data_IF_981377300502
#
_entry.id   IF_981377300502
#
_cell.length_a   1.000
_cell.length_b   1.000
_cell.length_c   1.000
_cell.angle_alpha   90.00
_cell.angle_beta   90.00
_cell.angle_gamma   90.00
#
_symmetry.space_group_name_H-M   'P 1'
#
loop_
_entity.id
_entity.type
_entity.pdbx_description
1 polymer ?
#
# COMPACT_ATOMS: atom_id res chain seq x y z
N UNK A 1 10.64 13.60 -1.29
CA UNK A 1 11.36 14.68 -2.69
C UNK A 1 9.70 15.11 -3.08
N UNK A 2 8.79 14.54 -3.50
CA UNK A 2 8.01 15.15 -3.54
C UNK A 2 6.29 15.10 -2.78
N UNK A 3 6.99 16.55 -1.65
CA UNK A 3 6.10 16.80 -0.59
C UNK A 3 5.80 18.05 -1.39
N UNK A 4 4.81 18.56 -0.67
CA UNK A 4 4.26 20.29 -0.50
C UNK A 4 4.80 20.65 0.64
N UNK A 5 5.56 21.78 1.05
CA UNK A 5 5.83 22.36 1.93
C UNK A 5 5.35 23.78 2.21
N UNK A 6 5.08 24.18 3.36
CA UNK A 6 4.14 25.33 3.29
C UNK A 6 4.87 25.79 4.83
N UNK A 7 4.44 27.49 4.93
CA UNK A 7 4.72 27.85 6.21
C UNK A 7 3.34 28.71 6.49
N UNK A 8 3.01 28.62 8.22
CA UNK A 8 2.40 29.43 8.85
C UNK A 8 3.12 29.72 10.16
N UNK A 9 2.67 31.20 10.45
CA UNK A 9 3.00 31.88 11.80
C UNK A 9 4.72 31.02 11.95
N UNK A 10 5.42 31.19 11.26
CA UNK A 10 7.05 30.58 11.16
C UNK A 10 7.06 28.93 11.58
N UNK A 11 6.52 28.50 11.53
CA UNK A 11 5.99 27.39 11.49
C UNK A 11 5.73 26.24 10.09
N UNK A 12 7.00 25.25 9.64
CA UNK A 12 6.56 24.34 8.66
C UNK A 12 6.24 23.45 8.77
N UNK A 13 5.28 23.52 7.69
CA UNK A 13 4.23 22.06 7.50
C UNK A 13 4.54 21.52 6.37
N UNK A 14 4.42 20.32 6.49
CA UNK A 14 3.87 19.66 4.87
C UNK A 14 2.77 19.16 4.89
N UNK A 15 2.32 18.90 3.47
CA UNK A 15 0.82 18.62 3.10
C UNK A 15 0.80 17.09 3.09
N UNK A 16 0.66 16.18 3.74
CA UNK A 16 0.59 14.82 3.52
C UNK A 16 0.41 14.26 2.04
N UNK A 17 1.61 13.44 1.38
CA UNK A 17 1.50 12.52 0.41
C UNK A 17 0.68 11.38 0.70
N UNK A 18 0.55 10.58 2.02
CA UNK A 18 0.41 9.31 2.06
C UNK A 18 -0.29 9.23 3.21
N UNK A 19 -1.36 8.29 3.32
CA UNK A 19 -2.35 8.06 4.73
C UNK A 19 -1.51 7.45 6.20
N UNK A 20 -0.65 6.80 5.43
CA UNK A 20 -0.17 5.49 6.59
C UNK A 20 0.44 6.64 7.93
N UNK A 21 1.70 7.30 7.38
CA UNK A 21 1.45 8.24 9.02
C UNK A 21 0.33 8.91 10.24
N UNK A 22 -0.43 8.98 9.33
CA UNK A 22 -1.99 9.45 10.37
C UNK A 22 -2.48 8.00 11.19
N UNK A 23 -2.87 6.89 10.18
CA UNK A 23 -3.62 5.76 10.24
C UNK A 23 -2.80 5.19 11.52
N UNK A 24 -1.24 5.34 11.49
CA UNK A 24 -0.15 4.60 12.92
C UNK A 24 -0.02 5.61 14.06
N UNK A 25 -0.53 7.26 14.25
CA UNK A 25 -0.85 7.65 15.05
C UNK A 25 -1.54 7.42 15.63
N UNK A 26 -3.13 7.06 14.53
CA UNK A 26 -4.27 7.13 15.32
C UNK A 26 -4.48 5.40 16.22
N UNK A 27 -3.58 4.30 15.46
CA UNK A 27 -3.17 3.38 16.56
C UNK A 27 -2.37 3.38 17.61
N UNK A 28 -1.36 4.45 17.89
CA UNK A 28 -0.39 4.48 18.97
C UNK A 28 -1.32 5.35 19.97
N UNK A 29 -2.39 6.25 19.26
CA UNK A 29 -3.36 6.70 20.31
C UNK A 29 -4.23 5.99 21.71
N UNK A 30 -3.70 4.70 21.37
CA UNK A 30 -4.30 3.41 22.69
C UNK A 30 -3.74 2.37 22.59
N UNK A 31 -3.62 2.07 24.19
CA UNK A 31 -2.79 0.62 23.87
C UNK A 31 -3.38 -0.49 23.26
N UNK A 32 -3.07 -1.04 22.62
CA UNK A 32 -3.47 -2.71 22.00
C UNK A 32 -2.93 -3.86 22.47
N UNK A 33 -3.73 -4.72 22.84
CA UNK A 33 -3.27 -6.30 23.22
C UNK A 33 -3.17 -6.69 21.87
N UNK A 34 -2.58 -8.15 21.67
CA UNK A 34 -2.33 -8.94 20.39
C UNK A 34 -3.30 -9.36 19.83
N UNK A 35 -4.84 -9.75 21.13
CA UNK A 35 -5.77 -10.03 20.80
C UNK A 35 -6.56 -8.98 20.34
N UNK A 36 -6.58 -7.98 20.50
CA UNK A 36 -7.05 -6.92 19.53
C UNK A 36 -6.66 -6.87 18.09
N UNK A 37 -5.61 -7.97 17.76
CA UNK A 37 -5.07 -7.86 16.12
C UNK A 37 -5.88 -8.85 15.84
N UNK A 38 -5.91 -9.32 14.00
CA UNK A 38 -5.91 -7.80 13.70
C UNK A 38 -6.39 -6.68 13.64
N UNK A 39 -6.40 -5.53 13.42
CA UNK A 39 -6.85 -3.95 13.57
C UNK A 39 -7.01 -3.48 12.24
N UNK A 40 -8.32 -3.44 11.71
CA UNK A 40 -8.37 -2.79 10.48
C UNK A 40 -8.64 -1.27 10.43
N UNK A 41 -8.08 -0.56 10.16
CA UNK A 41 -8.71 1.18 9.84
C UNK A 41 -8.95 1.27 8.41
N UNK A 42 -10.09 1.75 7.99
CA UNK A 42 -10.07 2.63 6.89
C UNK A 42 -10.74 3.91 6.78
N UNK A 43 -9.76 4.86 5.52
CA UNK A 43 -10.00 6.05 5.40
C UNK A 43 -10.32 6.74 4.22
N UNK A 44 -11.60 7.54 3.92
CA UNK A 44 -11.22 8.34 2.28
C UNK A 44 -10.07 9.51 2.72
N UNK A 45 -8.97 9.03 2.11
CA UNK A 45 -7.86 9.94 2.53
C UNK A 45 -7.79 11.00 1.19
N UNK A 46 -7.80 12.01 1.26
CA UNK A 46 -7.33 12.75 0.77
C UNK A 46 -5.57 13.06 0.94
N UNK A 47 -4.81 12.93 -0.48
CA UNK A 47 -3.87 13.37 -0.48
C UNK A 47 -2.93 14.28 -1.33
N UNK A 48 -1.76 14.88 -1.05
CA UNK A 48 -1.25 15.91 -2.26
C UNK A 48 0.53 14.82 -2.53
N UNK A 49 0.70 15.34 -3.93
CA UNK A 49 1.99 14.70 -4.42
C UNK A 49 2.43 15.24 -5.38
N UNK A 50 3.87 16.20 -5.15
CA UNK A 50 4.47 16.80 -6.03
C UNK A 50 5.04 15.84 -7.64
N UNK A 51 3.78 15.48 -8.08
CA UNK A 51 4.42 15.52 -9.15
C UNK A 51 4.84 15.89 -10.26
N UNK A 52 6.08 15.54 -10.87
CA UNK A 52 6.29 16.50 -12.24
C UNK A 52 5.28 16.54 -13.26
N UNK A 53 5.51 18.06 -13.86
CA UNK A 53 4.45 18.23 -14.67
C UNK A 53 4.41 17.32 -16.31
N UNK A 54 5.63 16.60 -16.51
CA UNK A 54 5.89 15.55 -17.77
C UNK A 54 4.97 14.13 -17.35
N UNK A 55 4.60 14.17 -15.97
CA UNK A 55 4.59 12.55 -15.97
C UNK A 55 2.46 13.18 -15.74
N UNK A 56 2.21 13.49 -15.72
CA UNK A 56 0.92 13.81 -15.50
C UNK A 56 -0.09 13.57 -16.82
N UNK A 57 -1.35 13.04 -15.86
CA UNK A 57 -2.37 12.09 -17.09
C UNK A 57 -3.37 12.47 -16.74
N UNK A 58 -4.45 12.70 -17.41
CA UNK A 58 -5.56 12.97 -17.35
C UNK A 58 -5.89 12.96 -15.29
N UNK A 59 -7.14 12.06 -15.41
CA UNK A 59 -7.28 11.69 -14.20
C UNK A 59 -6.66 10.71 -13.36
N UNK A 60 -5.87 9.88 -14.33
CA UNK A 60 -5.29 8.98 -14.26
C UNK A 60 -3.81 9.19 -13.21
N UNK A 61 -3.19 10.28 -13.42
CA UNK A 61 -2.20 10.76 -12.62
C UNK A 61 -2.00 12.08 -12.63
N UNK A 62 -2.44 12.34 -11.07
CA UNK A 62 -2.85 13.88 -10.44
C UNK A 62 -2.13 14.01 -9.47
N UNK A 63 -2.49 15.54 -8.98
CA UNK A 63 -1.57 15.88 -7.55
C UNK A 63 -1.61 15.73 -6.63
N UNK A 64 -3.37 15.63 -6.87
CA UNK A 64 -4.27 15.65 -5.40
C UNK A 64 -5.47 14.70 -5.59
N UNK A 65 -5.42 13.63 -4.71
CA UNK A 65 -6.71 12.78 -5.22
C UNK A 65 -6.98 12.30 -3.45
N UNK A 66 -8.62 11.67 -3.77
CA UNK A 66 -8.61 11.12 -2.81
C UNK A 66 -8.53 9.46 -2.90
N UNK A 67 -8.06 8.39 -1.76
CA UNK A 67 -7.83 7.30 -1.61
C UNK A 67 -9.24 6.95 -1.02
N UNK A 68 -9.49 5.56 -1.38
CA UNK A 68 -10.13 4.51 -0.74
C UNK A 68 -8.72 3.60 -0.21
N UNK A 69 -8.48 4.01 0.96
CA UNK A 69 -7.64 3.71 1.99
C UNK A 69 -7.69 2.60 3.00
N UNK A 70 -7.13 1.77 3.71
CA UNK A 70 -7.18 0.99 4.67
C UNK A 70 -5.39 0.19 5.05
N UNK A 71 -5.48 0.82 6.52
CA UNK A 71 -4.53 -0.18 6.89
C UNK A 71 -4.36 -1.22 7.87
N UNK A 72 -4.22 -1.84 7.78
CA UNK A 72 -4.40 -3.33 8.58
C UNK A 72 -3.16 -3.98 9.58
N UNK A 73 -3.10 -3.97 10.78
CA UNK A 73 -1.99 -3.64 11.84
C UNK A 73 -2.53 -5.19 12.33
N UNK A 74 -1.24 -5.95 12.07
CA UNK A 74 -1.63 -7.38 12.23
C UNK A 74 -0.29 -8.36 12.84
N UNK A 75 -0.41 -9.00 13.33
CA UNK A 75 1.02 -10.08 13.67
C UNK A 75 1.26 -11.31 12.50
N UNK A 76 3.16 -11.45 12.12
CA UNK A 76 3.31 -11.92 11.17
C UNK A 76 2.60 -13.53 10.73
N UNK A 77 2.28 -13.89 11.69
CA UNK A 77 1.14 -15.14 11.49
C UNK A 77 -0.52 -14.34 10.86
N UNK A 78 -0.62 -13.69 11.24
CA UNK A 78 -2.00 -13.39 10.56
C UNK A 78 -1.88 -12.95 9.36
N UNK A 79 -0.46 -12.66 8.46
CA UNK A 79 -0.56 -11.32 7.31
C UNK A 79 -0.90 -12.65 6.06
N UNK A 80 -0.91 -13.76 6.04
CA UNK A 80 -1.23 -14.23 5.07
C UNK A 80 -3.18 -14.84 4.84
N UNK A 81 -3.79 -14.41 6.09
CA UNK A 81 -5.03 -14.56 6.09
C UNK A 81 -5.50 -13.22 5.63
N UNK A 82 -4.78 -12.05 6.46
CA UNK A 82 -5.20 -11.06 5.79
C UNK A 82 -5.03 -10.29 4.19
N UNK A 83 -3.92 -10.80 4.04
CA UNK A 83 -3.43 -10.21 2.30
C UNK A 83 -5.06 -11.32 1.74
N UNK A 84 -5.24 -12.72 1.79
CA UNK A 84 -6.04 -13.50 1.36
C UNK A 84 -7.55 -12.53 1.12
N UNK A 85 -7.88 -11.94 2.45
CA UNK A 85 -8.99 -11.55 2.96
C UNK A 85 -9.12 -10.16 1.61
N UNK A 86 -7.85 -9.32 1.97
CA UNK A 86 -7.58 -8.11 0.88
C UNK A 86 -8.09 -8.16 -0.64
N UNK A 87 -7.27 -9.61 -1.20
CA UNK A 87 -6.94 -10.12 -2.90
C UNK A 87 -8.62 -10.41 -3.16
N UNK A 88 -9.66 -11.11 -1.51
CA UNK A 88 -11.10 -11.13 -2.05
C UNK A 88 -11.96 -10.28 -2.45
N UNK A 89 -11.52 -9.51 -1.66
CA UNK A 89 -12.12 -8.04 -1.34
C UNK A 89 -11.94 -6.70 -2.27
N UNK A 90 -10.63 -6.66 -3.36
CA UNK A 90 -10.49 -6.03 -4.51
C UNK A 90 -11.45 -6.92 -5.49
N UNK A 91 -11.22 -8.37 -5.73
CA UNK A 91 -11.82 -8.87 -6.86
C UNK A 91 -13.30 -8.46 -6.60
N UNK A 92 -14.19 -8.58 -5.87
CA UNK A 92 -15.37 -8.33 -5.75
C UNK A 92 -16.10 -7.14 -5.77
N UNK A 93 -15.02 -5.98 -5.89
CA UNK A 93 -15.16 -4.88 -5.94
C UNK A 93 -14.93 -4.08 -7.69
N UNK A 94 -14.28 -4.50 -8.25
CA UNK A 94 -13.91 -4.80 -9.39
C UNK A 94 -14.53 -5.89 -10.11
N UNK A 95 -15.30 -6.46 -9.79
CA UNK A 95 -16.07 -7.69 -10.55
C UNK A 95 -17.59 -6.27 -10.43
N UNK A 96 -17.90 -5.50 -9.94
CA UNK A 96 -18.82 -4.65 -9.46
C UNK A 96 -18.94 -3.58 -10.59
N UNK A 97 -17.85 -3.63 -11.12
CA UNK A 97 -17.22 -2.14 -11.82
C UNK A 97 -17.15 -2.71 -13.33
N UNK A 98 -17.50 -4.04 -13.51
CA UNK A 98 -17.02 -5.27 -14.45
C UNK A 98 -15.73 -5.05 -15.21
N UNK A 99 -14.79 -5.07 -14.26
CA UNK A 99 -13.69 -5.70 -14.27
C UNK A 99 -13.26 -6.99 -14.24
N UNK A 100 -13.27 -7.23 -15.30
CA UNK A 100 -13.17 -9.16 -15.30
C UNK A 100 -12.20 -9.59 -14.90
N UNK A 101 -11.17 -8.81 -16.06
CA UNK A 101 -9.45 -8.90 -16.86
C UNK A 101 -8.83 -8.51 -15.75
N UNK A 102 -8.40 -8.66 -14.66
CA UNK A 102 -7.41 -7.98 -13.76
C UNK A 102 -6.20 -8.72 -13.56
N UNK A 103 -5.18 -8.16 -13.76
CA UNK A 103 -3.50 -9.15 -14.08
C UNK A 103 -3.02 -8.44 -12.32
N UNK A 104 -2.44 -9.66 -11.77
CA UNK A 104 -2.31 -9.17 -10.65
C UNK A 104 -0.62 -9.76 -10.62
N UNK A 105 -0.01 -8.50 -10.14
CA UNK A 105 1.42 -8.28 -10.03
C UNK A 105 2.20 -8.41 -8.82
N UNK A 106 3.16 -9.25 -8.46
CA UNK A 106 3.90 -9.51 -7.48
C UNK A 106 5.20 -8.72 -7.22
N UNK A 107 5.56 -7.47 -6.66
CA UNK A 107 6.94 -6.79 -6.92
C UNK A 107 7.68 -6.43 -5.48
N UNK A 108 8.82 -7.93 -5.85
CA UNK A 108 9.92 -8.21 -4.74
C UNK A 108 10.60 -6.84 -4.89
N UNK A 109 11.87 -6.73 -3.74
CA UNK A 109 12.97 -6.20 -3.42
C UNK A 109 13.36 -4.88 -3.84
N UNK A 110 13.40 -3.89 -4.21
CA UNK A 110 14.14 -2.83 -5.16
C UNK A 110 15.43 -2.51 -4.84
N UNK A 111 16.42 -2.34 -5.29
CA UNK A 111 18.14 -2.17 -5.15
C UNK A 111 18.27 -1.01 -4.18
N UNK A 112 17.52 -0.14 -3.54
CA UNK A 112 17.38 0.27 -2.51
C UNK A 112 15.64 0.55 -1.50
N UNK A 113 15.94 -0.80 -0.93
CA UNK A 113 15.65 -1.18 0.19
C UNK A 113 15.68 -1.07 1.56
N UNK A 114 14.59 -0.23 2.61
CA UNK A 114 15.07 -0.35 3.88
C UNK A 114 15.16 -1.87 4.62
N UNK A 115 15.68 -2.23 5.97
CA UNK A 115 15.23 -3.76 6.66
C UNK A 115 16.31 -4.33 6.30
N UNK A 116 16.18 -5.53 6.88
CA UNK A 116 17.21 -6.55 6.74
C UNK A 116 16.82 -7.47 5.56
N UNK A 117 17.73 -8.21 4.89
CA UNK A 117 17.17 -9.42 3.77
C UNK A 117 16.19 -10.47 4.20
N UNK A 118 16.09 -10.69 5.87
CA UNK A 118 15.56 -11.47 6.38
C UNK A 118 13.94 -11.18 6.18
N UNK A 119 13.55 -9.87 6.62
CA UNK A 119 12.84 -9.42 6.80
C UNK A 119 12.09 -9.54 5.43
N UNK A 120 12.57 -9.29 3.98
CA UNK A 120 12.32 -8.94 2.48
C UNK A 120 11.94 -10.54 2.37
N UNK A 121 12.51 -11.45 2.76
CA UNK A 121 12.42 -12.65 2.20
C UNK A 121 11.59 -13.35 3.05
N UNK A 122 11.52 -13.24 4.35
CA UNK A 122 9.34 -13.77 5.19
C UNK A 122 8.45 -13.01 4.52
N UNK A 123 8.48 -11.72 3.94
CA UNK A 123 7.39 -10.74 3.87
C UNK A 123 7.19 -11.29 2.25
N UNK A 124 8.25 -11.14 0.98
CA UNK A 124 7.99 -11.74 0.05
C UNK A 124 7.66 -13.14 0.07
N UNK A 125 7.93 -14.00 0.87
CA UNK A 125 7.24 -15.28 0.76
C UNK A 125 5.72 -15.44 1.46
N UNK A 126 5.39 -14.34 2.87
CA UNK A 126 4.11 -14.10 2.87
C UNK A 126 3.33 -13.68 1.71
N UNK A 127 3.72 -12.63 0.93
CA UNK A 127 2.53 -12.51 0.04
C UNK A 127 2.51 -13.40 -1.35
N UNK A 128 3.78 -14.65 -1.42
CA UNK A 128 3.91 -15.66 -2.58
C UNK A 128 2.44 -16.27 -2.14
N UNK A 129 2.68 -16.74 -0.82
CA UNK A 129 2.00 -17.66 0.09
C UNK A 129 0.24 -17.57 0.16
N UNK A 130 0.07 -16.07 0.07
CA UNK A 130 -1.24 -15.27 -0.05
C UNK A 130 -1.75 -15.62 -1.42
N UNK A 131 -0.98 -15.51 -2.10
CA UNK A 131 -1.37 -15.88 -3.91
C UNK A 131 -1.18 -17.20 -4.18
N UNK A 132 -1.15 -18.09 -3.00
CA UNK A 132 -1.45 -19.74 -3.91
C UNK A 132 -2.30 -19.80 -4.20
N UNK A 133 -2.39 -20.30 -5.59
CA UNK A 133 -3.88 -20.45 -6.45
C UNK A 133 -3.94 -19.84 -7.32
N UNK A 134 -3.78 -18.84 -7.46
CA UNK A 134 -4.14 -17.67 -8.41
C UNK A 134 -2.57 -17.67 -9.39
N UNK A 135 -3.24 -16.76 -10.62
CA UNK A 135 -2.37 -16.25 -11.45
C UNK A 135 -1.27 -14.84 -11.27
N UNK A 136 -0.38 -14.91 -11.26
CA UNK A 136 0.42 -13.41 -11.37
C UNK A 136 1.54 -13.55 -11.83
N UNK A 137 2.04 -12.39 -11.92
CA UNK A 137 3.26 -11.97 -12.96
C UNK A 137 4.24 -11.52 -11.60
N UNK A 138 5.58 -12.15 -12.15
CA UNK A 138 6.82 -11.60 -10.77
C UNK A 138 7.15 -10.42 -11.58
N UNK A 139 7.26 -9.11 -10.74
CA UNK A 139 8.43 -7.84 -11.08
C UNK A 139 9.34 -7.72 -10.10
N UNK A 140 10.37 -7.98 -10.46
CA UNK A 140 11.59 -8.00 -9.55
C UNK A 140 12.12 -6.75 -9.52
N UNK A 141 12.39 -6.12 -8.21
CA UNK A 141 13.00 -4.67 -8.16
C UNK A 141 12.09 -3.72 -8.19
N UNK A 142 10.48 -4.24 -8.51
CA UNK A 142 9.58 -3.17 -8.61
C UNK A 142 8.74 -2.53 -7.10
N UNK A 143 9.15 -3.60 -5.84
CA UNK A 143 8.50 -2.88 -4.90
C UNK A 143 9.03 -1.74 -4.23
N UNK A 144 7.86 -1.34 -2.97
CA UNK A 144 8.20 -0.06 -2.15
C UNK A 144 9.95 -0.31 -1.79
N UNK A 145 10.60 0.78 -1.52
CA UNK A 145 11.70 0.96 -0.56
C UNK A 145 11.39 0.44 0.86
N UNK A 146 10.03 0.25 1.50
CA UNK A 146 9.50 -0.26 2.57
C UNK A 146 8.88 -1.56 2.57
N UNK A 147 8.88 -2.38 1.33
CA UNK A 147 8.15 -3.25 1.57
C UNK A 147 7.40 -3.88 0.22
N UNK A 148 7.47 -5.57 -0.20
CA UNK A 148 6.58 -6.10 -1.45
C UNK A 148 5.21 -5.86 -1.20
N UNK A 149 5.23 -5.54 -2.56
CA UNK A 149 3.86 -5.11 -2.60
C UNK A 149 3.09 -5.93 -4.12
N UNK A 150 1.75 -5.86 -4.19
CA UNK A 150 0.93 -6.85 -4.96
C UNK A 150 -0.20 -5.73 -5.56
N UNK A 151 0.30 -5.36 -6.97
CA UNK A 151 -0.22 -4.30 -7.68
C UNK A 151 -1.47 -4.93 -8.60
N UNK A 152 -2.45 -4.41 -8.85
CA UNK A 152 -3.98 -4.90 -9.53
C UNK A 152 -3.57 -3.43 -10.70
N UNK A 153 -3.61 -4.36 -12.20
CA UNK A 153 -3.95 -4.06 -13.04
C UNK A 153 -5.20 -4.11 -13.68
N UNK A 154 -5.66 -3.29 -14.56
CA UNK A 154 -6.56 -3.30 -15.57
C UNK A 154 -6.19 -2.50 -17.03
N UNK A 155 -7.04 -3.22 -18.13
CA UNK A 155 -6.52 -2.30 -19.43
C UNK A 155 -7.64 -1.93 -19.58
N UNK A 156 -7.97 -0.89 -20.11
CA UNK A 156 -8.69 -0.15 -21.13
C UNK A 156 -9.53 -0.19 -21.90
N UNK A 157 -10.10 0.26 -22.67
CA UNK A 157 -10.40 0.01 -24.23
C UNK A 157 -9.96 0.08 -25.27
N UNK A 158 -8.71 0.86 -24.92
CA UNK A 158 -7.18 1.11 -26.09
C UNK A 158 -6.68 0.22 -25.84
N UNK A 159 -6.27 -0.75 -24.85
CA UNK A 159 -5.28 -1.75 -24.55
C UNK A 159 -4.28 -1.11 -23.31
N UNK A 160 -4.60 -0.33 -22.86
CA UNK A 160 -3.33 0.39 -21.97
C UNK A 160 -3.58 -0.51 -20.78
N UNK A 161 -2.70 -0.56 -20.31
CA UNK A 161 -2.75 -1.14 -18.68
C UNK A 161 -2.38 0.34 -17.31
N UNK A 162 -3.28 -0.27 -16.47
CA UNK A 162 -3.52 1.06 -15.44
C UNK A 162 -3.37 0.07 -13.92
N UNK A 163 -2.39 0.83 -13.32
CA UNK A 163 -2.83 -0.21 -11.96
C UNK A 163 -3.86 0.80 -11.12
N UNK A 164 -4.44 0.60 -10.48
CA UNK A 164 -5.85 0.91 -10.02
C UNK A 164 -5.67 0.67 -8.24
N UNK A 165 -5.50 -1.09 -7.79
CA UNK A 165 -5.40 -1.14 -6.36
C UNK A 165 -3.71 -1.81 -6.17
N UNK A 166 -3.40 -1.23 -4.74
CA UNK A 166 -2.37 -2.09 -4.25
C UNK A 166 -2.92 -2.94 -3.05
N UNK A 167 -1.89 -4.11 -2.29
CA UNK A 167 -2.04 -4.54 -1.40
C UNK A 167 -0.01 -4.39 -0.87
N UNK A 168 -0.11 -3.62 -0.18
CA UNK A 168 1.28 -3.21 0.33
C UNK A 168 1.55 -3.90 1.81
N UNK A 169 2.88 -4.70 2.21
CA UNK A 169 3.06 -4.95 3.29
C UNK A 169 4.55 -4.26 3.68
N UNK A 170 4.00 -3.81 5.08
CA UNK A 170 4.91 -2.86 5.42
C UNK A 170 5.36 -2.93 6.78
N UNK A 171 6.74 -3.35 6.77
CA UNK A 171 7.71 -3.62 8.03
C UNK A 171 8.27 -2.47 8.45
N UNK A 172 8.73 -1.39 8.16
CA UNK A 172 10.03 -0.77 8.13
C UNK A 172 9.36 0.80 8.85
N UNK A 173 7.70 1.08 8.91
CA UNK A 173 7.08 2.14 9.61
C UNK A 173 6.46 1.50 11.07
N UNK A 174 6.12 0.07 11.25
CA UNK A 174 6.57 0.35 12.40
C UNK A 174 7.36 -0.28 13.28
N UNK A 175 8.36 -0.32 12.81
CA UNK A 175 9.80 -0.49 13.72
C UNK A 175 10.55 1.40 13.96
N UNK A 176 10.31 2.13 12.87
CA UNK A 176 10.60 3.41 12.82
C UNK A 176 9.08 4.53 13.68
N UNK A 177 7.93 4.11 13.99
CA UNK A 177 7.24 4.19 14.50
C UNK A 177 6.83 4.05 16.15
N UNK A 178 7.81 2.92 16.39
CA UNK A 178 8.07 2.13 17.65
C UNK A 178 6.33 1.49 18.08
N UNK A 179 6.08 0.64 16.94
CA UNK A 179 4.79 0.32 17.40
C UNK A 179 4.74 -0.81 18.21
N UNK A 180 3.86 -0.72 19.09
CA UNK A 180 3.87 -2.27 20.17
C UNK A 180 2.44 -2.78 20.12
N UNK A 181 2.28 -4.02 20.55
CA UNK A 181 0.75 -4.15 21.46
C UNK A 181 0.91 -5.21 22.45
#
# INVERSE_FOLDING_TARGET
>A
ENMYFTEVDEQGFAIKPMNCPGAILVYKAKRHSYRDLPLRLAEFGHVHRHELSGVLHGLFRVRAFTQDDAHVFCRLDQVKDEVRAILGLIERFYARFGFHDVQVKLSTRPAKASGSNEMWDQAEEALRDALEGREFTLKEGDGAFYGPKIDFQVTDTMGRAWQLGTCQLDFSMPELFDLTY
#
